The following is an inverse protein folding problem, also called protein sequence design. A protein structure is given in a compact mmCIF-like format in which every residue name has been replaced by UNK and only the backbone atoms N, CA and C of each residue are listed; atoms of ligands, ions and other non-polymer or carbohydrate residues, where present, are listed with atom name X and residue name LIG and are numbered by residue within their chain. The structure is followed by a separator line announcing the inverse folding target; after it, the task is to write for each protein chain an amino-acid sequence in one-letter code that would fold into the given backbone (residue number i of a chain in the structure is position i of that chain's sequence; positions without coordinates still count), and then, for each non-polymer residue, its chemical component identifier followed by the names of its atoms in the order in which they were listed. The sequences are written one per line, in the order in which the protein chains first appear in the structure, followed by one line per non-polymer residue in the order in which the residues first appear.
data_IF_989954361930
#
_entry.id   IF_989954361930
#
_cell.length_a   1.000
_cell.length_b   1.000
_cell.length_c   1.000
_cell.angle_alpha   90.00
_cell.angle_beta   90.00
_cell.angle_gamma   90.00
#
_symmetry.space_group_name_H-M   'P 1'
#
loop_
_entity.id
_entity.type
_entity.pdbx_description
1 polymer ?
#
# COMPACT_ATOMS: atom_id res chain seq x y z
N UNK A 1 14.10 -2.95 17.07
CA UNK A 1 14.26 -4.78 17.05
C UNK A 1 13.58 -5.32 15.45
N UNK A 2 13.89 -6.39 15.34
CA UNK A 2 13.69 -6.80 13.60
C UNK A 2 11.71 -6.57 13.56
N UNK A 3 11.74 -5.63 12.93
CA UNK A 3 9.94 -5.57 12.65
C UNK A 3 9.35 -6.37 12.10
N UNK A 4 7.79 -6.41 12.08
CA UNK A 4 7.39 -7.76 11.44
C UNK A 4 6.10 -6.51 10.62
N UNK A 5 5.93 -6.63 9.33
CA UNK A 5 4.70 -6.26 8.84
C UNK A 5 3.37 -6.69 9.28
N UNK A 6 2.53 -5.54 9.50
CA UNK A 6 1.00 -6.26 9.52
C UNK A 6 0.46 -5.14 8.57
N UNK A 7 -1.15 -5.70 7.93
CA UNK A 7 -1.96 -4.87 7.28
C UNK A 7 -3.37 -5.47 7.81
N UNK A 8 -3.82 -4.50 7.77
CA UNK A 8 -5.32 -4.70 8.45
C UNK A 8 -6.43 -3.57 7.75
N UNK A 9 -7.59 -4.57 7.54
CA UNK A 9 -8.32 -3.69 7.10
C UNK A 9 -9.25 -2.83 8.46
N UNK A 10 -9.40 -1.63 8.27
CA UNK A 10 -10.34 -0.64 9.21
C UNK A 10 -11.71 -0.74 8.91
N UNK A 11 -11.98 -0.35 8.01
CA UNK A 11 -13.22 0.00 7.10
C UNK A 11 -13.09 0.11 5.54
N UNK A 12 -14.14 -0.13 5.18
CA UNK A 12 -14.91 -0.45 3.66
C UNK A 12 -15.87 0.58 3.62
N UNK A 13 -16.54 0.67 2.67
CA UNK A 13 -17.87 1.02 1.72
C UNK A 13 -18.56 -0.50 1.88
N UNK A 14 -19.47 -0.77 2.66
CA UNK A 14 -20.26 -1.99 2.83
C UNK A 14 -20.62 -2.96 1.82
N UNK A 15 -20.92 -1.79 0.70
CA UNK A 15 -21.92 -2.79 -0.51
C UNK A 15 -20.54 -2.13 -2.03
N UNK A 16 -20.48 -3.13 -2.94
CA UNK A 16 -20.36 -2.97 -4.14
C UNK A 16 -21.38 -2.52 -5.08
N UNK A 17 -22.47 -2.77 -4.73
CA UNK A 17 -23.87 -1.89 -5.13
C UNK A 17 -23.71 -0.64 -5.78
N UNK A 18 -22.93 -0.02 -5.13
CA UNK A 18 -22.88 1.68 -4.96
C UNK A 18 -22.52 1.95 -6.30
N UNK A 19 -21.18 1.32 -6.58
CA UNK A 19 -20.61 1.18 -8.04
C UNK A 19 -21.20 0.82 -9.32
N UNK A 20 -22.18 -0.24 -9.22
CA UNK A 20 -22.92 -0.50 -9.55
C UNK A 20 -24.75 0.61 -10.12
N UNK A 21 -24.93 1.20 -9.03
CA UNK A 21 -25.93 2.33 -9.05
C UNK A 21 -25.22 3.73 -9.39
N UNK A 22 -24.01 3.57 -9.34
CA UNK A 22 -23.22 4.92 -10.47
C UNK A 22 -23.31 4.88 -11.82
N UNK A 23 -22.84 3.70 -11.83
CA UNK A 23 -23.04 3.07 -13.47
C UNK A 23 -24.42 3.65 -13.92
N UNK A 24 -25.57 2.84 -13.59
CA UNK A 24 -27.12 2.67 -13.78
C UNK A 24 -27.32 4.60 -13.64
N UNK A 25 -26.58 5.45 -12.81
CA UNK A 25 -27.16 6.65 -12.87
C UNK A 25 -26.73 7.61 -14.09
N UNK A 26 -25.78 7.02 -14.25
CA UNK A 26 -24.91 7.75 -15.65
C UNK A 26 -25.97 7.66 -17.02
N UNK A 27 -26.99 6.59 -17.00
CA UNK A 27 -27.43 6.15 -18.45
C UNK A 27 -29.22 6.05 -18.29
N UNK A 28 -29.22 6.40 -16.84
CA UNK A 28 -30.87 6.39 -16.49
C UNK A 28 -31.86 7.89 -16.29
N UNK A 29 -32.85 7.85 -16.43
CA UNK A 29 -33.55 9.30 -15.85
C UNK A 29 -34.07 9.11 -14.64
N UNK A 30 -33.83 8.33 -13.66
CA UNK A 30 -34.33 7.83 -12.76
C UNK A 30 -32.44 7.02 -11.82
N UNK A 31 -32.56 7.43 -10.96
CA UNK A 31 -31.86 6.74 -10.27
C UNK A 31 -32.57 5.66 -9.07
N UNK A 32 -31.75 4.39 -9.55
CA UNK A 32 -32.80 3.05 -9.17
C UNK A 32 -31.43 2.46 -8.24
N UNK A 33 -31.57 2.09 -7.14
CA UNK A 33 -30.47 1.45 -6.53
C UNK A 33 -30.07 -0.23 -7.42
N UNK A 34 -29.31 -0.68 -7.58
CA UNK A 34 -28.84 -1.51 -8.15
C UNK A 34 -28.72 -2.75 -6.95
N UNK A 35 -29.36 -3.95 -7.16
CA UNK A 35 -29.62 -4.88 -6.43
C UNK A 35 -29.27 -6.09 -7.08
N UNK A 36 -28.98 -7.37 -6.00
CA UNK A 36 -28.60 -8.69 -6.45
C UNK A 36 -27.14 -8.98 -7.34
N UNK A 37 -26.09 -9.73 -6.67
CA UNK A 37 -25.14 -9.65 -7.01
C UNK A 37 -25.02 -10.24 -8.44
N UNK A 38 -25.45 -10.63 -9.55
CA UNK A 38 -25.72 -10.44 -11.10
C UNK A 38 -25.88 -9.67 -11.44
N UNK A 39 -26.71 -8.39 -10.88
CA UNK A 39 -26.73 -7.11 -12.06
C UNK A 39 -25.86 -6.36 -11.28
N UNK A 40 -25.31 -6.20 -10.24
CA UNK A 40 -24.19 -5.31 -9.19
C UNK A 40 -22.82 -5.88 -10.39
N UNK A 41 -22.70 -7.15 -10.91
CA UNK A 41 -21.47 -7.77 -11.43
C UNK A 41 -21.48 -7.33 -13.08
N UNK A 42 -23.07 -7.76 -13.34
CA UNK A 42 -23.15 -7.20 -14.94
C UNK A 42 -22.86 -5.99 -15.22
N UNK A 43 -23.18 -4.58 -14.31
CA UNK A 43 -23.08 -3.49 -14.49
C UNK A 43 -22.16 -2.75 -14.14
N UNK A 44 -21.35 -3.40 -13.25
CA UNK A 44 -19.85 -2.94 -12.72
C UNK A 44 -18.72 -3.29 -13.91
N UNK A 45 -18.78 -4.68 -13.94
CA UNK A 45 -18.20 -5.04 -15.46
C UNK A 45 -18.13 -4.41 -16.45
N UNK A 46 -19.06 -4.16 -16.71
CA UNK A 46 -19.67 -3.26 -18.34
C UNK A 46 -18.92 -2.46 -18.31
N UNK A 47 -19.02 -1.79 -16.99
CA UNK A 47 -18.79 0.58 -16.91
C UNK A 47 -17.49 0.28 -17.00
N UNK A 48 -16.68 -1.08 -16.20
CA UNK A 48 -15.08 -1.22 -16.14
C UNK A 48 -14.42 -1.24 -17.90
N UNK A 49 -14.65 -2.42 -18.62
CA UNK A 49 -14.80 -2.86 -19.80
C UNK A 49 -15.21 -1.21 -21.42
N UNK A 50 -15.45 -0.48 -20.96
CA UNK A 50 -15.87 0.56 -21.69
C UNK A 50 -14.98 2.34 -21.26
N UNK A 51 -14.55 1.54 -19.91
CA UNK A 51 -13.15 2.27 -19.86
C UNK A 51 -14.13 3.49 -18.70
N UNK A 52 -15.17 3.21 -18.64
CA UNK A 52 -16.00 4.31 -17.39
C UNK A 52 -15.36 3.81 -15.60
N UNK A 53 -14.37 4.25 -15.27
CA UNK A 53 -13.35 3.72 -14.07
C UNK A 53 -14.11 4.59 -13.38
N UNK A 54 -14.68 6.10 -13.40
CA UNK A 54 -14.92 6.75 -12.65
C UNK A 54 -15.78 6.12 -11.36
N UNK A 55 -16.60 5.20 -11.56
CA UNK A 55 -17.68 4.54 -10.78
C UNK A 55 -17.09 3.91 -9.69
N UNK A 56 -15.87 3.62 -9.73
CA UNK A 56 -14.92 2.82 -8.62
C UNK A 56 -14.38 4.27 -7.90
N UNK A 57 -14.46 5.02 -8.02
CA UNK A 57 -14.39 6.02 -6.72
C UNK A 57 -15.40 6.21 -5.60
N UNK A 58 -16.56 5.78 -5.89
CA UNK A 58 -17.87 5.48 -4.82
C UNK A 58 -17.44 4.73 -3.68
N UNK A 59 -16.45 3.92 -3.91
CA UNK A 59 -16.12 2.48 -3.08
C UNK A 59 -14.56 2.70 -2.66
N UNK A 60 -14.44 2.88 -1.10
CA UNK A 60 -13.14 3.42 -0.63
C UNK A 60 -12.96 2.13 0.60
N UNK A 61 -11.48 2.03 1.03
CA UNK A 61 -11.18 1.40 2.17
C UNK A 61 -10.21 1.71 2.71
N UNK A 62 -10.20 1.76 4.37
CA UNK A 62 -9.09 2.62 4.92
C UNK A 62 -8.45 1.26 5.80
N UNK A 63 -6.87 1.15 5.57
CA UNK A 63 -6.04 -0.06 6.36
C UNK A 63 -5.32 0.50 7.46
N UNK A 64 -4.96 -0.08 8.06
CA UNK A 64 -3.89 0.13 9.20
C UNK A 64 -2.61 -0.33 8.56
N UNK A 65 -1.80 0.05 8.35
CA UNK A 65 0.23 -0.93 7.71
C UNK A 65 0.33 -0.02 9.23
N UNK A 66 1.52 -1.32 9.73
CA UNK A 66 2.55 -1.39 10.51
C UNK A 66 3.69 -1.69 10.53
N UNK A 67 5.13 -1.94 11.22
CA UNK A 67 6.14 -2.60 10.85
C UNK A 67 6.45 -2.70 9.71
N UNK A 68 6.22 -0.86 8.37
CA UNK A 68 7.20 -1.11 7.51
C UNK A 68 8.13 0.27 7.79
N UNK A 69 8.52 0.70 6.75
CA UNK A 69 10.10 1.26 6.69
C UNK A 69 9.40 2.98 6.26
N UNK A 70 10.11 4.05 6.51
CA UNK A 70 10.42 5.02 5.87
C UNK A 70 10.51 4.90 4.57
N UNK A 71 11.55 4.10 4.57
CA UNK A 71 11.55 3.92 3.06
C UNK A 71 10.28 3.73 2.11
N UNK A 72 9.75 2.46 2.60
CA UNK A 72 8.31 2.53 2.00
C UNK A 72 7.13 3.50 1.96
N UNK A 73 6.80 3.89 2.82
CA UNK A 73 6.15 5.51 3.26
C UNK A 73 6.74 6.40 2.25
N UNK A 74 8.08 6.69 1.73
CA UNK A 74 8.41 7.64 0.59
C UNK A 74 7.75 7.08 -0.51
N UNK A 75 7.66 5.65 -1.03
CA UNK A 75 6.94 5.02 -1.78
C UNK A 75 5.80 5.43 -2.04
N UNK A 76 5.30 5.28 -1.29
CA UNK A 76 3.71 5.15 -0.86
C UNK A 76 2.76 6.72 -0.78
N UNK A 77 3.73 7.54 -0.57
CA UNK A 77 3.36 8.73 -0.67
C UNK A 77 3.00 9.38 -1.90
N UNK A 78 3.86 8.45 -3.06
CA UNK A 78 3.63 9.14 -4.68
C UNK A 78 2.66 8.52 -4.94
N UNK A 79 1.97 8.30 -4.44
CA UNK A 79 0.32 8.04 -5.11
C UNK A 79 -0.11 9.62 -4.36
N UNK A 80 -1.18 10.10 -4.97
CA UNK A 80 -1.75 11.18 -4.63
C UNK A 80 -3.15 11.08 -3.99
N UNK A 81 -3.75 10.33 -4.93
CA UNK A 81 -5.21 10.24 -4.35
C UNK A 81 -5.38 9.03 -3.15
N UNK A 82 -4.88 9.49 -2.18
CA UNK A 82 -4.66 8.67 -0.97
C UNK A 82 -4.95 9.97 0.02
N UNK A 83 -5.62 9.35 1.01
CA UNK A 83 -5.45 9.67 2.49
C UNK A 83 -4.35 9.29 3.36
N UNK A 84 -3.30 9.98 4.11
CA UNK A 84 -2.38 9.77 4.77
C UNK A 84 -2.75 10.20 6.90
N UNK A 85 -2.86 9.16 7.52
CA UNK A 85 -2.08 9.82 8.73
C UNK A 85 -0.86 8.83 9.59
N UNK A 86 0.09 9.47 9.25
CA UNK A 86 1.28 8.78 9.60
C UNK A 86 2.03 8.84 10.96
N UNK A 87 2.58 7.81 12.04
CA UNK A 87 3.61 8.29 12.77
C UNK A 87 4.58 9.74 12.65
N UNK A 88 4.18 10.43 13.93
CA UNK A 88 4.94 11.79 13.96
C UNK A 88 6.50 11.30 14.23
N UNK A 89 7.51 11.37 13.79
CA UNK A 89 8.84 11.65 14.56
C UNK A 89 9.19 12.84 15.03
N UNK A 90 8.41 13.34 14.97
CA UNK A 90 8.22 15.13 15.87
C UNK A 90 7.57 15.14 17.43
N UNK A 91 6.64 14.07 17.98
CA UNK A 91 6.01 14.00 18.85
C UNK A 91 6.21 12.38 19.67
N UNK A 92 6.99 11.45 18.82
CA UNK A 92 7.07 10.32 19.46
C UNK A 92 8.04 10.45 19.45
N UNK A 93 8.23 9.49 20.61
CA UNK A 93 10.15 8.88 21.10
C UNK A 93 10.30 8.30 20.48
N UNK A 94 11.24 7.87 19.56
CA UNK A 94 11.84 6.70 19.13
C UNK A 94 13.16 5.86 19.67
N UNK A 95 13.42 6.39 21.10
CA UNK A 95 14.04 5.42 21.81
C UNK A 95 13.97 3.75 21.34
N UNK A 96 14.79 3.01 21.02
CA UNK A 96 15.03 1.57 21.03
C UNK A 96 13.90 0.97 19.60
N UNK A 97 14.06 2.14 18.92
CA UNK A 97 13.26 1.60 17.34
C UNK A 97 13.13 0.39 16.73
N UNK A 98 12.21 0.23 16.26
CA UNK A 98 12.02 -1.25 15.59
C UNK A 98 12.50 -0.70 14.04
N UNK A 99 12.93 -1.86 13.40
CA UNK A 99 13.84 -1.12 11.74
C UNK A 99 13.36 -2.61 10.52
N UNK A 100 13.29 -2.48 9.57
CA UNK A 100 13.32 -3.46 8.62
C UNK A 100 14.34 -3.86 7.93
N UNK A 101 14.62 -4.99 8.14
CA UNK A 101 15.95 -5.54 7.26
C UNK A 101 15.41 -6.19 5.74
N UNK A 102 15.73 -5.37 5.37
CA UNK A 102 15.35 -6.33 3.27
C UNK A 102 16.15 -7.92 3.12
N UNK A 103 15.30 -8.54 2.73
CA UNK A 103 15.89 -9.93 2.29
C UNK A 103 17.48 -9.82 1.45
N UNK A 104 17.45 -8.66 1.13
CA UNK A 104 18.92 -9.09 0.33
C UNK A 104 20.09 -8.70 1.38
N UNK A 105 19.54 -8.44 2.61
CA UNK A 105 20.56 -8.33 3.89
C UNK A 105 20.16 -9.23 4.71
N UNK A 106 19.16 -10.00 4.98
CA UNK A 106 18.55 -10.63 5.63
C UNK A 106 19.25 -12.18 5.08
N UNK A 107 19.70 -12.32 4.08
CA UNK A 107 20.18 -13.56 3.16
C UNK A 107 22.41 -13.25 3.05
N UNK A 108 22.54 -12.53 3.52
CA UNK A 108 24.01 -12.30 3.82
C UNK A 108 24.25 -12.13 5.29
N UNK A 109 24.83 -12.53 5.86
CA UNK A 109 25.19 -12.77 7.67
C UNK A 109 26.07 -11.95 7.94
N UNK A 110 27.03 -11.49 7.02
CA UNK A 110 28.42 -10.42 7.64
C UNK A 110 27.78 -9.01 7.08
N UNK A 111 27.14 -8.63 6.05
CA UNK A 111 26.67 -7.53 6.16
C UNK A 111 24.90 -7.74 6.98
N UNK A 112 24.42 -8.77 7.72
CA UNK A 112 23.36 -8.23 8.34
C UNK A 112 23.97 -7.71 9.88
N UNK A 113 24.92 -8.67 10.21
CA UNK A 113 25.94 -8.21 11.29
C UNK A 113 26.15 -6.54 11.45
N UNK A 114 26.69 -6.07 10.45
CA UNK A 114 27.34 -4.69 10.65
C UNK A 114 25.82 -4.09 10.30
N UNK A 115 24.42 -4.38 9.48
CA UNK A 115 23.87 -3.46 9.42
C UNK A 115 23.31 -3.57 11.14
N UNK A 116 22.82 -4.85 11.62
CA UNK A 116 22.16 -4.90 13.25
C UNK A 116 23.54 -4.08 14.00
N UNK A 117 24.47 -3.67 13.84
CA UNK A 117 25.62 -3.14 14.82
C UNK A 117 24.88 -1.28 14.23
N UNK A 118 25.02 -1.17 12.82
CA UNK A 118 24.43 0.29 13.09
C UNK A 118 23.46 0.57 13.61
N UNK A 119 22.61 -0.34 13.07
CA UNK A 119 20.90 0.13 13.84
C UNK A 119 21.26 0.22 15.78
N UNK A 120 22.00 -0.36 16.17
CA UNK A 120 21.75 -0.24 17.50
C UNK A 120 23.08 1.04 18.36
N UNK A 121 24.01 1.77 17.67
CA UNK A 121 24.44 2.48 17.44
C UNK A 121 24.18 3.57 17.17
N UNK A 122 22.71 4.24 16.00
CA UNK A 122 21.95 4.92 15.62
C UNK A 122 20.88 5.29 16.77
N UNK A 123 20.60 3.83 17.72
CA UNK A 123 19.30 3.74 18.73
C UNK A 123 20.24 4.47 19.65
N UNK A 124 21.17 3.92 20.21
CA UNK A 124 21.86 4.69 21.09
C UNK A 124 22.25 5.85 21.30
N UNK A 125 22.52 6.59 19.92
CA UNK A 125 22.94 7.75 19.69
C UNK A 125 21.79 9.03 19.78
N UNK A 126 20.38 7.99 19.40
CA UNK A 126 19.48 9.01 19.56
C UNK A 126 19.09 9.31 20.78
N UNK A 127 18.81 7.46 21.82
CA UNK A 127 18.69 8.20 23.57
C UNK A 127 19.96 9.33 23.80
N UNK A 128 20.63 9.11 23.46
CA UNK A 128 21.84 10.11 23.71
C UNK A 128 21.40 11.37 23.68
N UNK A 129 20.85 11.71 22.42
CA UNK A 129 20.47 12.90 22.38
C UNK A 129 19.26 13.21 23.07
N UNK A 130 18.48 12.78 22.94
CA UNK A 130 16.96 12.70 23.54
C UNK A 130 16.79 13.27 25.20
N UNK A 131 17.76 12.12 25.58
CA UNK A 131 17.55 11.75 27.40
C UNK A 131 18.99 12.61 27.90
N UNK A 132 19.93 12.57 27.55
CA UNK A 132 21.04 13.06 28.00
C UNK A 132 21.55 14.79 27.78
N UNK A 133 21.33 14.99 26.49
CA UNK A 133 21.38 16.25 25.81
C UNK A 133 19.83 17.23 25.83
N UNK A 134 18.93 16.57 26.24
CA UNK A 134 17.21 16.96 25.61
C UNK A 134 17.16 17.80 24.78
N UNK A 135 17.79 17.24 23.24
CA UNK A 135 17.47 17.49 22.11
C UNK A 135 15.80 17.18 21.65
N UNK A 136 15.05 17.71 21.21
CA UNK A 136 14.11 17.74 21.05
C UNK A 136 13.81 16.64 19.70
N UNK A 137 12.96 15.73 19.92
CA UNK A 137 12.53 14.28 18.63
C UNK A 137 12.68 14.86 17.28
N UNK A 138 11.85 16.31 17.24
CA UNK A 138 11.90 16.50 15.95
C UNK A 138 13.39 17.28 15.23
N UNK A 139 14.34 17.70 16.18
CA UNK A 139 15.44 17.17 15.74
C UNK A 139 16.65 16.26 15.78
N UNK A 140 16.30 15.32 16.91
CA UNK A 140 17.08 13.94 17.10
C UNK A 140 16.37 12.89 15.83
N UNK A 141 15.53 12.89 15.35
CA UNK A 141 15.18 11.69 14.15
C UNK A 141 15.88 12.05 13.35
N UNK A 142 16.81 13.62 12.82
CA UNK A 142 17.43 13.69 11.84
C UNK A 142 18.43 12.14 11.40
N UNK A 143 18.99 11.62 12.41
CA UNK A 143 19.85 10.82 12.43
C UNK A 143 19.07 9.07 12.68
N UNK A 144 18.07 9.20 12.35
CA UNK A 144 17.29 7.96 12.05
C UNK A 144 17.13 7.24 10.55
N UNK A 145 17.08 6.38 10.36
CA UNK A 145 17.53 5.50 8.94
C UNK A 145 16.12 5.62 8.33
N UNK A 146 16.50 4.89 7.06
CA UNK A 146 14.99 5.01 6.24
C UNK A 146 14.56 3.74 6.47
N UNK A 147 15.43 2.72 7.30
CA UNK A 147 14.99 1.84 7.64
C UNK A 147 14.23 1.26 9.17
N UNK A 148 14.20 2.84 9.78
CA UNK A 148 12.89 2.59 10.83
C UNK A 148 11.46 2.70 10.83
N UNK A 149 10.90 1.90 11.68
CA UNK A 149 9.67 1.80 11.26
C UNK A 149 8.91 2.76 11.60
N UNK A 150 7.34 2.92 11.01
CA UNK A 150 6.39 3.46 10.80
C UNK A 150 4.93 3.07 10.79
N UNK A 151 4.25 3.27 11.69
CA UNK A 151 2.20 3.75 11.27
C UNK A 151 1.98 4.48 10.66
N UNK A 152 0.54 4.04 10.15
CA UNK A 152 0.12 4.34 8.67
C UNK A 152 -1.28 3.98 9.12
N UNK A 153 -2.05 5.26 9.08
CA UNK A 153 -3.82 5.05 8.26
C UNK A 153 -3.95 5.51 6.96
N UNK A 154 -4.25 4.52 6.02
CA UNK A 154 -4.24 4.38 4.39
C UNK A 154 -5.44 4.68 4.23
N UNK A 155 -6.30 5.58 3.56
CA UNK A 155 -7.73 5.09 2.64
C UNK A 155 -7.07 5.63 1.05
N UNK A 156 -8.02 4.63 0.64
CA UNK A 156 -8.03 5.28 -1.16
C UNK A 156 -9.52 4.60 -1.25
N UNK A 157 -9.61 5.22 -2.68
CA UNK A 157 -11.19 4.74 -3.36
C UNK A 157 -10.70 3.27 -4.03
N UNK A 158 -11.37 2.83 -4.55
CA UNK A 158 -11.32 1.95 -5.80
C UNK A 158 -10.38 1.52 -6.70
N UNK A 159 -10.37 3.10 -7.23
CA UNK A 159 -9.69 3.20 -8.61
C UNK A 159 -8.88 3.32 -8.05
N UNK A 160 -8.27 3.87 -6.83
CA UNK A 160 -6.66 4.59 -6.86
C UNK A 160 -6.08 2.91 -6.32
N UNK A 161 -6.86 2.16 -5.52
CA UNK A 161 -6.14 0.52 -4.60
C UNK A 161 -5.67 0.06 -6.40
N UNK A 162 -6.87 -0.14 -7.36
CA UNK A 162 -6.38 -1.23 -8.88
C UNK A 162 -5.18 -0.06 -9.56
N UNK A 163 -5.07 1.16 -9.45
CA UNK A 163 -3.74 1.67 -9.71
C UNK A 163 -2.57 1.16 -8.81
N UNK A 164 -2.43 1.35 -7.87
CA UNK A 164 -1.66 0.91 -6.82
C UNK A 164 -1.23 -0.79 -7.06
N UNK A 165 -2.64 -1.72 -7.34
CA UNK A 165 -2.03 -3.05 -7.05
C UNK A 165 -1.28 -3.04 -8.91
N UNK A 166 -1.86 -2.35 -9.45
CA UNK A 166 -1.42 -2.65 -11.04
C UNK A 166 0.24 -2.40 -11.18
N UNK A 167 0.45 -1.30 -10.31
CA UNK A 167 1.97 -1.22 -10.36
C UNK A 167 2.70 -1.51 -9.42
N UNK A 168 1.97 -2.17 -8.03
CA UNK A 168 3.27 -2.10 -6.81
C UNK A 168 2.99 -3.98 -6.22
N UNK A 169 2.08 -4.65 -7.05
CA UNK A 169 2.16 -6.59 -7.07
C UNK A 169 3.38 -6.66 -8.30
N UNK A 170 3.79 -5.87 -8.90
CA UNK A 170 4.69 -6.51 -10.59
C UNK A 170 5.93 -6.51 -9.44
N UNK A 171 7.01 -7.77 -9.95
CA UNK A 171 8.52 -8.08 -9.80
C UNK A 171 8.87 -7.45 -9.66
N UNK A 172 9.12 -5.77 -10.13
CA UNK A 172 10.08 -4.83 -10.26
C UNK A 172 9.61 -3.83 -8.92
N UNK A 173 8.45 -4.26 -8.31
CA UNK A 173 8.51 -3.48 -7.24
C UNK A 173 9.93 -3.81 -6.30
N UNK A 174 10.00 -2.94 -5.18
CA UNK A 174 10.65 -3.04 -4.32
C UNK A 174 9.74 -4.54 -2.95
N UNK A 175 10.50 -5.34 -2.91
CA UNK A 175 9.70 -6.16 -1.73
C UNK A 175 8.96 -6.22 -1.03
N UNK A 176 9.27 -4.96 -0.05
CA UNK A 176 8.69 -4.37 1.12
C UNK A 176 7.26 -3.91 0.46
N UNK A 177 6.97 -3.01 -0.37
CA UNK A 177 5.78 -2.16 -0.86
C UNK A 177 5.14 -3.08 -1.52
N UNK A 178 5.87 -4.91 -2.13
CA UNK A 178 4.92 -5.38 -3.38
C UNK A 178 4.41 -6.54 -2.35
N UNK A 179 4.79 -6.96 -1.24
CA UNK A 179 4.14 -7.32 0.08
C UNK A 179 2.79 -6.71 0.99
N UNK A 180 3.54 -5.57 1.15
CA UNK A 180 2.25 -4.59 1.47
C UNK A 180 0.83 -4.81 0.72
N UNK A 181 0.89 -4.67 -0.77
CA UNK A 181 0.45 -3.94 -1.78
C UNK A 181 -0.52 -5.40 -2.11
N UNK A 182 0.05 -7.09 -1.81
CA UNK A 182 -0.80 -8.17 -2.10
C UNK A 182 -1.38 -8.17 -0.96
N UNK A 183 -1.18 -8.02 0.13
CA UNK A 183 -1.92 -7.97 1.34
C UNK A 183 -3.03 -7.06 1.01
N UNK A 184 -2.94 -6.12 0.71
CA UNK A 184 -4.27 -5.05 0.42
C UNK A 184 -4.83 -5.79 -0.74
N UNK A 185 -4.68 -5.99 -1.70
CA UNK A 185 -5.46 -6.89 -2.37
C UNK A 185 -6.04 -8.17 -2.58
N UNK A 186 -5.17 -9.03 -1.40
CA UNK A 186 -6.09 -10.33 -1.20
C UNK A 186 -7.49 -9.85 -0.15
N UNK A 187 -7.05 -8.64 0.72
CA UNK A 187 -8.20 -8.47 1.56
C UNK A 187 -9.21 -7.60 1.21
N UNK A 188 -8.81 -6.37 -0.11
CA UNK A 188 -9.96 -5.96 -1.02
C UNK A 188 -10.42 -7.38 -2.19
N UNK A 189 -10.36 -7.99 -2.49
CA UNK A 189 -10.59 -9.03 -3.00
C UNK A 189 -11.63 -10.38 -2.25
N UNK A 190 -11.44 -10.39 -1.10
CA UNK A 190 -12.30 -10.62 -0.17
C UNK A 190 -13.54 -10.28 0.34
N UNK A 191 -13.73 -8.82 0.74
CA UNK A 191 -14.65 -7.50 0.60
C UNK A 191 -15.16 -7.63 -0.77
N UNK A 192 -14.87 -6.68 -1.50
CA UNK A 192 -14.94 -6.51 -2.42
C UNK A 192 -14.81 -7.14 -4.21
N UNK A 193 -14.95 -8.24 -3.83
CA UNK A 193 -14.79 -9.43 -5.28
C UNK A 193 -15.23 -8.96 -6.34
N UNK A 194 -15.92 -8.37 -6.78
CA UNK A 194 -16.77 -7.72 -8.23
C UNK A 194 -15.80 -6.42 -8.43
N UNK A 195 -15.36 -5.55 -7.78
CA UNK A 195 -14.75 -4.81 -8.12
C UNK A 195 -13.47 -4.96 -8.39
N UNK A 196 -12.50 -5.90 -7.53
CA UNK A 196 -11.20 -6.20 -7.43
C UNK A 196 -11.20 -7.35 -8.22
N UNK A 197 -12.03 -8.07 -9.26
CA UNK A 197 -12.04 -9.04 -9.45
C UNK A 197 -10.99 -8.58 -11.23
N UNK A 198 -9.90 -9.52 -11.38
CA UNK A 198 -9.20 -9.19 -12.29
C UNK A 198 -7.46 -8.38 -11.57
N UNK A 199 -8.12 -7.75 -10.61
CA UNK A 199 -7.07 -6.66 -9.98
C UNK A 199 -5.62 -7.74 -9.78
N UNK A 200 -4.57 -7.34 -10.14
CA UNK A 200 -2.65 -7.94 -10.30
C UNK A 200 -2.10 -7.08 -10.77
N UNK A 201 -0.99 -7.00 -11.16
CA UNK A 201 0.01 -6.68 -11.53
C UNK A 201 -0.81 -6.51 -12.89
N UNK A 202 0.57 -4.91 -13.81
CA UNK A 202 -0.08 -4.63 -15.28
C UNK A 202 -0.34 -5.70 -16.15
N UNK A 203 1.03 -6.92 -15.91
CA UNK A 203 1.20 -7.29 -17.19
C UNK A 203 0.24 -8.73 -16.92
N UNK A 204 -0.23 -9.18 -15.63
CA UNK A 204 -1.98 -10.11 -15.01
C UNK A 204 -2.86 -9.83 -15.66
N UNK A 205 -3.20 -8.03 -15.66
CA UNK A 205 -4.00 -7.58 -16.27
C UNK A 205 -4.54 -7.57 -18.01
N UNK A 206 -2.61 -7.45 -18.88
CA UNK A 206 -3.44 -7.05 -19.89
C UNK A 206 -2.38 -8.39 -20.98
N UNK A 207 -2.05 -9.38 -20.06
CA UNK A 207 -1.49 -10.39 -20.94
C UNK A 207 -0.16 -10.46 -21.31
N UNK A 208 0.53 -8.96 -21.21
CA UNK A 208 1.90 -8.63 -21.57
C UNK A 208 2.52 -7.52 -20.67
N UNK A 209 4.22 -7.60 -20.70
CA UNK A 209 4.80 -6.71 -20.25
C UNK A 209 5.05 -5.61 -20.53
N UNK A 210 4.93 -4.29 -20.11
CA UNK A 210 5.32 -3.01 -20.73
C UNK A 210 6.66 -2.35 -20.32
N UNK A 211 7.16 -3.25 -18.70
CA UNK A 211 8.40 -3.10 -18.54
C UNK A 211 9.69 -2.86 -19.05
N UNK A 212 10.81 -1.74 -19.58
CA UNK A 212 11.72 -2.22 -20.52
C UNK A 212 12.69 -3.28 -20.44
N UNK A 213 13.02 -3.43 -18.38
CA UNK A 213 13.40 -4.24 -18.71
C UNK A 213 12.20 -5.60 -17.64
N UNK A 214 11.54 -6.42 -17.95
CA UNK A 214 10.53 -7.35 -17.53
C UNK A 214 11.81 -8.30 -16.92
N UNK A 215 10.84 -9.31 -15.77
CA UNK A 215 10.98 -10.10 -15.13
C UNK A 215 11.03 -11.23 -15.67
N UNK A 216 10.67 -11.71 -16.66
CA UNK A 216 10.30 -12.53 -17.55
C UNK A 216 9.20 -13.36 -17.71
N UNK A 217 7.77 -13.02 -16.72
CA UNK A 217 6.98 -13.76 -16.78
C UNK A 217 5.93 -13.44 -17.62
N UNK A 218 5.60 -12.46 -18.40
CA UNK A 218 4.83 -12.06 -19.45
C UNK A 218 5.73 -11.79 -20.56
N UNK A 219 5.47 -11.97 -21.87
CA UNK A 219 6.08 -11.52 -23.36
C UNK A 219 5.83 -9.81 -22.94
N UNK A 220 6.80 -9.71 -23.46
CA UNK A 220 7.03 -7.73 -23.94
C UNK A 220 5.73 -7.70 -24.87
N UNK A 221 5.36 -6.76 -24.45
CA UNK A 221 4.23 -5.87 -25.43
C UNK A 221 5.59 -5.77 -26.91
N UNK A 222 4.48 -6.36 -27.52
CA UNK A 222 5.10 -5.76 -29.33
C UNK A 222 4.90 -4.59 -30.17
#
# INVERSE_FOLDING_TARGET
MKAEMKVELLSHTPSEAICATAAHCCVSQKIDIIDGEENIRKSTRHSIQSGHDSILEHWSATFAISGVSRAFLAQLSRHRLISLSVQSQRYVNMNGFDYVIPESIENDEKVKEKYVEFMRATSDLYEIMTELHNIKEEDSRYILPNACTTNIVFTANARELKHIFSLRTCNRTQKEFRDVANEMMKICKEVAPIIFEGAGAQCEITGYCVESRGCGKYPKKK
#
